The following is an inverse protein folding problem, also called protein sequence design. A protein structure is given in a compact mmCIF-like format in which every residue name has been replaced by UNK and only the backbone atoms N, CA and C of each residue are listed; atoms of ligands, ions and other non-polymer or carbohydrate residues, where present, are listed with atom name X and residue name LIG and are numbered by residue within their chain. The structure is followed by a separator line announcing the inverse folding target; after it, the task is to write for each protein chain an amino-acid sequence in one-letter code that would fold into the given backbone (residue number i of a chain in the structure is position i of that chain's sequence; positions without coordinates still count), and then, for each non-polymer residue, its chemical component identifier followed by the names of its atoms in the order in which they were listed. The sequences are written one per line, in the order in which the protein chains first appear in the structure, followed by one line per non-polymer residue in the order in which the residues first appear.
data_IF_308731780292
#
_entry.id   IF_308731780292
#
_cell.length_a   1.000
_cell.length_b   1.000
_cell.length_c   1.000
_cell.angle_alpha   90.00
_cell.angle_beta   90.00
_cell.angle_gamma   90.00
#
_symmetry.space_group_name_H-M   'P 1'
#
loop_
_entity.id
_entity.type
_entity.pdbx_description
1 polymer ?
#
# COMPACT_ATOMS: atom_id res chain seq x y z
N UNK A 1 18.88 8.71 9.02
CA UNK A 1 17.62 8.97 8.12
C UNK A 1 18.28 7.53 6.82
N UNK A 2 17.34 7.13 6.37
CA UNK A 2 17.45 6.11 5.81
C UNK A 2 16.86 6.10 4.49
N UNK A 3 17.21 5.85 2.95
CA UNK A 3 15.92 5.92 2.09
C UNK A 3 16.15 4.39 2.08
N UNK A 4 14.33 5.05 1.44
CA UNK A 4 13.54 3.57 1.29
C UNK A 4 12.83 3.46 0.19
N UNK A 5 13.30 2.05 -1.06
CA UNK A 5 12.34 2.35 -2.18
C UNK A 5 11.30 1.24 -1.93
N UNK A 6 10.45 1.63 -3.30
CA UNK A 6 8.76 0.62 -2.92
C UNK A 6 8.11 1.28 -4.69
N UNK A 7 7.49 0.36 -5.01
CA UNK A 7 6.68 0.57 -6.23
C UNK A 7 5.35 1.61 -5.84
N UNK A 8 4.85 1.71 -6.60
CA UNK A 8 3.42 2.74 -6.59
C UNK A 8 2.57 1.96 -6.92
N UNK A 9 1.49 1.47 -6.41
CA UNK A 9 0.23 0.09 -6.60
C UNK A 9 0.71 -0.74 -5.25
N UNK A 10 -0.42 -0.88 -4.66
CA UNK A 10 -0.62 -2.16 -3.40
C UNK A 10 -1.42 -3.58 -4.74
N UNK A 11 -1.74 -2.81 -5.62
CA UNK A 11 -2.75 -3.94 -6.70
C UNK A 11 -4.10 -4.22 -5.59
N UNK A 12 -5.12 -4.78 -6.37
CA UNK A 12 -6.72 -4.74 -5.84
C UNK A 12 -6.46 -5.16 -4.75
N UNK A 13 -7.57 -5.03 -3.79
CA UNK A 13 -8.20 -5.13 -2.22
C UNK A 13 -7.57 -6.32 -2.10
N UNK A 14 -8.23 -8.07 -2.92
CA UNK A 14 -7.96 -9.04 -2.93
C UNK A 14 -7.07 -9.23 -2.65
N UNK A 15 -5.78 -8.73 -3.55
CA UNK A 15 -4.17 -9.20 -3.92
C UNK A 15 -3.02 -8.80 -3.21
N UNK A 16 -3.76 -7.82 -2.23
CA UNK A 16 -2.82 -6.80 -1.42
C UNK A 16 -1.93 -6.96 -0.63
N UNK A 17 -2.84 -8.26 0.43
CA UNK A 17 -2.16 -9.01 1.40
C UNK A 17 -0.78 -9.57 0.91
N UNK A 18 -1.18 -10.15 -0.59
CA UNK A 18 -0.35 -11.36 -1.00
C UNK A 18 1.10 -10.52 -1.59
N UNK A 19 0.73 -9.55 -2.25
CA UNK A 19 1.89 -8.15 -2.71
C UNK A 19 2.22 -7.76 -1.61
N UNK A 20 2.20 -7.41 -0.62
CA UNK A 20 2.88 -6.86 -0.02
C UNK A 20 4.00 -8.09 1.00
N UNK A 21 3.11 -9.33 1.04
CA UNK A 21 3.95 -10.59 1.33
C UNK A 21 5.25 -10.65 -0.01
N UNK A 22 4.95 -10.62 -1.08
CA UNK A 22 5.31 -10.46 -2.12
C UNK A 22 6.81 -9.16 -2.03
N UNK A 23 6.51 -8.29 -1.73
CA UNK A 23 7.67 -7.30 -1.60
C UNK A 23 8.61 -7.32 -0.45
N UNK A 24 7.69 -7.58 1.09
CA UNK A 24 8.97 -8.12 1.50
C UNK A 24 10.01 -9.07 1.23
N UNK A 25 9.72 -10.25 0.73
CA UNK A 25 10.31 -11.61 0.21
C UNK A 25 11.37 -11.01 -1.26
N UNK A 26 10.96 -9.51 -1.72
CA UNK A 26 11.89 -8.79 -2.68
C UNK A 26 12.68 -7.74 -2.12
N UNK A 27 12.53 -8.00 -0.56
CA UNK A 27 13.68 -6.64 0.09
C UNK A 27 13.41 -5.50 0.35
N UNK A 28 11.76 -5.46 -0.42
CA UNK A 28 11.40 -4.02 -0.73
C UNK A 28 10.65 -3.13 0.79
N UNK A 29 10.78 -2.19 1.21
CA UNK A 29 10.32 -1.48 2.49
C UNK A 29 9.27 -1.10 2.21
N UNK A 30 8.77 0.15 1.42
CA UNK A 30 7.66 1.19 1.03
C UNK A 30 7.01 0.17 0.00
N UNK A 31 5.62 0.59 -0.02
CA UNK A 31 4.67 0.51 -1.30
C UNK A 31 3.89 1.71 -1.18
N UNK A 32 3.06 2.32 -2.08
CA UNK A 32 2.17 3.78 -2.02
C UNK A 32 0.95 3.39 -3.13
N UNK A 33 0.26 3.56 -2.18
CA UNK A 33 -1.26 3.08 -2.56
C UNK A 33 -1.84 4.14 -3.58
N UNK A 34 -2.22 3.88 -4.71
CA UNK A 34 -2.75 4.92 -5.73
C UNK A 34 -4.51 5.00 -5.81
N UNK A 35 -4.53 5.76 -5.38
CA UNK A 35 -6.00 6.43 -5.25
C UNK A 35 -6.14 7.14 -6.32
N UNK A 36 -5.59 7.57 -6.89
CA UNK A 36 -5.26 8.59 -7.99
C UNK A 36 -7.05 8.96 -8.97
N UNK A 37 -8.00 7.53 -9.07
CA UNK A 37 -8.82 7.82 -10.01
C UNK A 37 -9.90 7.19 -8.59
N UNK A 38 -9.51 7.42 -7.54
CA UNK A 38 -10.57 7.08 -6.27
C UNK A 38 -10.48 6.10 -5.10
N UNK A 39 -11.04 6.08 -4.08
CA UNK A 39 -10.36 4.93 -2.96
C UNK A 39 -11.56 4.05 -3.17
N UNK A 40 -10.37 3.18 -3.36
CA UNK A 40 -10.71 1.62 -3.39
C UNK A 40 -10.70 0.34 -2.86
N UNK A 41 -10.37 0.77 -1.37
CA UNK A 41 -10.50 0.07 -0.45
C UNK A 41 -11.20 0.72 0.67
N UNK A 42 -12.12 -0.31 1.29
CA UNK A 42 -13.93 0.77 1.78
C UNK A 42 -14.09 -0.32 3.15
N UNK A 43 -13.92 -1.55 3.04
CA UNK A 43 -14.33 -2.35 4.03
C UNK A 43 -12.93 -2.09 4.61
N UNK A 44 -13.48 -1.73 6.06
CA UNK A 44 -13.07 -1.66 7.81
C UNK A 44 -12.00 -3.10 7.63
N UNK A 45 -12.87 -4.18 7.50
CA UNK A 45 -11.92 -5.27 7.24
C UNK A 45 -10.40 -5.75 6.85
N UNK A 46 -10.62 -5.33 5.54
CA UNK A 46 -9.78 -5.08 4.00
C UNK A 46 -8.45 -4.20 4.93
N UNK A 47 -9.21 -2.81 5.06
CA UNK A 47 -8.08 -1.80 5.66
C UNK A 47 -7.27 -2.51 7.00
N UNK A 48 -7.96 -2.90 7.73
CA UNK A 48 -6.77 -3.53 8.64
C UNK A 48 -6.54 -4.69 8.33
N UNK A 49 -6.97 -5.83 7.41
CA UNK A 49 -6.08 -6.66 7.35
C UNK A 49 -4.59 -6.09 6.27
N UNK A 50 -4.87 -4.97 5.54
CA UNK A 50 -3.78 -4.96 4.66
C UNK A 50 -2.50 -3.77 5.85
N UNK A 51 -3.06 -2.82 6.65
CA UNK A 51 -2.53 -2.45 8.29
C UNK A 51 -1.56 -3.32 8.56
N UNK A 52 -2.29 -4.39 9.38
CA UNK A 52 -1.50 -5.90 10.11
C UNK A 52 -0.42 -6.65 9.16
N UNK A 53 -0.67 -6.47 7.57
CA UNK A 53 0.42 -7.09 6.59
C UNK A 53 1.44 -6.32 6.86
N UNK A 54 1.09 -4.70 6.43
CA UNK A 54 2.54 -4.08 6.03
C UNK A 54 3.09 -3.52 7.58
N UNK A 55 2.53 -3.91 8.77
CA UNK A 55 3.54 -3.80 9.75
C UNK A 55 4.31 -5.19 9.95
N UNK A 56 3.35 -6.39 10.12
CA UNK A 56 4.21 -7.54 9.85
C UNK A 56 5.44 -7.68 9.10
N UNK A 57 4.87 -6.98 7.59
CA UNK A 57 6.27 -7.43 7.09
C UNK A 57 7.24 -6.09 6.72
N UNK A 58 6.98 -5.27 7.66
CA UNK A 58 7.95 -3.99 8.13
C UNK A 58 7.80 -3.02 6.63
N UNK A 59 6.61 -2.91 5.91
CA UNK A 59 6.79 -1.74 4.83
C UNK A 59 5.89 -0.39 5.57
N UNK A 60 6.82 0.26 5.03
CA UNK A 60 5.99 1.19 4.79
C UNK A 60 5.27 2.19 3.94
N UNK A 61 3.28 2.13 4.03
CA UNK A 61 2.81 2.56 2.86
C UNK A 61 2.52 4.49 2.82
N UNK A 62 2.20 4.42 2.17
CA UNK A 62 2.31 5.68 1.19
C UNK A 62 0.51 6.17 0.28
N UNK A 63 0.02 7.54 0.85
CA UNK A 63 -1.02 6.91 0.21
C UNK A 63 -0.68 8.22 -1.60
N UNK A 64 -0.91 8.22 -2.81
CA UNK A 64 -1.35 8.69 -3.75
C UNK A 64 -2.75 9.24 -3.68
N UNK A 65 -3.02 10.34 -3.67
CA UNK A 65 -4.50 11.05 -3.67
C UNK A 65 -4.92 11.57 -5.11
N UNK A 66 -5.94 11.73 -4.70
CA UNK A 66 -7.05 11.35 -5.85
C UNK A 66 -6.05 12.54 -6.96
N UNK A 67 -6.55 12.79 -8.45
CA UNK A 67 -6.12 13.96 -9.35
C UNK A 67 -6.78 15.15 -9.29
N UNK A 68 -7.75 14.86 -9.30
CA UNK A 68 -8.85 16.24 -8.52
C UNK A 68 -9.12 16.88 -7.37
N UNK A 69 -8.25 16.66 -6.81
CA UNK A 69 -7.89 17.55 -5.43
C UNK A 69 -7.09 18.63 -5.79
N UNK A 70 -7.55 20.01 -5.69
CA UNK A 70 -6.85 21.02 -6.02
C UNK A 70 -7.01 21.74 -4.72
N UNK A 71 -6.48 22.08 -4.07
CA UNK A 71 -5.57 22.47 -2.41
C UNK A 71 -6.16 23.83 -2.26
#
# INVERSE_FOLDING_TARGET
MAVIFGPSGLGGVKEAVSNLETYSKLGIKACEIAFTYGIYIKNDSDIKAIKEASEKFGIKLSIHAQYWVNL
#
